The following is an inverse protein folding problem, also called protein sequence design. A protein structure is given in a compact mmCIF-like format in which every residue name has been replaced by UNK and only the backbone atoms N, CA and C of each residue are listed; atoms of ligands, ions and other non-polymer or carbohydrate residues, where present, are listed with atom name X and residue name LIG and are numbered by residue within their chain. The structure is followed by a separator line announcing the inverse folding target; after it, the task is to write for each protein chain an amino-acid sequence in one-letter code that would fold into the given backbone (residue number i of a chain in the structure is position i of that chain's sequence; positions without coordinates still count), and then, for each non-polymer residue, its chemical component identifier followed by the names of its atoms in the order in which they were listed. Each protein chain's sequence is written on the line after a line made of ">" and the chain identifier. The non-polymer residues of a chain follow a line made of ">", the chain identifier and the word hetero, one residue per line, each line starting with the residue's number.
data_IF_460815942830
#
_entry.id   IF_460815942830
#
_cell.length_a   1.000
_cell.length_b   1.000
_cell.length_c   1.000
_cell.angle_alpha   90.00
_cell.angle_beta   90.00
_cell.angle_gamma   90.00
#
_symmetry.space_group_name_H-M   'P 1'
#
loop_
_entity.id
_entity.type
_entity.pdbx_description
1 polymer ?
#
# COMPACT_ATOMS: atom_id res chain seq x y z
N UNK A 1 61.05 25.02 8.84
CA UNK A 1 60.21 24.59 9.91
C UNK A 1 58.90 24.95 8.93
N UNK A 2 57.89 24.83 8.41
CA UNK A 2 57.41 23.54 8.46
C UNK A 2 55.59 23.75 9.20
N UNK A 3 55.14 23.82 9.00
CA UNK A 3 53.66 23.27 9.02
C UNK A 3 52.50 24.48 9.82
N UNK A 4 51.65 24.54 9.13
CA UNK A 4 50.13 24.76 9.15
C UNK A 4 48.97 24.60 8.23
N UNK A 5 48.49 23.66 7.50
CA UNK A 5 48.05 22.43 7.97
C UNK A 5 46.35 22.88 7.84
N UNK A 6 45.75 23.62 7.00
CA UNK A 6 44.20 22.89 6.59
C UNK A 6 43.07 22.57 7.50
N UNK A 7 42.82 23.45 8.10
CA UNK A 7 41.62 24.06 9.37
C UNK A 7 39.98 23.52 8.43
N UNK A 8 39.85 23.76 7.69
CA UNK A 8 38.46 24.22 6.29
C UNK A 8 37.67 22.59 5.96
N UNK A 9 38.77 21.44 5.74
CA UNK A 9 37.95 20.84 5.38
C UNK A 9 37.28 19.50 6.18
N UNK A 10 37.63 19.47 7.39
CA UNK A 10 36.98 18.69 8.82
C UNK A 10 36.34 18.45 8.76
N UNK A 11 35.22 19.74 8.79
CA UNK A 11 34.11 20.06 9.21
C UNK A 11 32.97 19.29 8.29
N UNK A 12 32.74 19.68 7.13
CA UNK A 12 32.08 18.89 6.18
C UNK A 12 31.57 17.87 5.88
N UNK A 13 32.87 17.03 6.28
CA UNK A 13 32.56 15.74 6.32
C UNK A 13 32.31 14.87 7.40
N UNK A 14 32.25 15.56 8.82
CA UNK A 14 31.53 15.02 9.68
C UNK A 14 29.79 15.08 9.46
N UNK A 15 29.47 15.90 8.76
CA UNK A 15 28.33 16.36 8.74
C UNK A 15 27.35 15.18 7.39
N UNK A 16 28.32 14.79 7.01
CA UNK A 16 27.41 13.91 6.07
C UNK A 16 27.35 12.68 6.31
N UNK A 17 28.24 12.28 7.43
CA UNK A 17 28.23 10.59 7.92
C UNK A 17 27.12 10.73 9.17
N UNK A 18 26.89 11.88 9.58
CA UNK A 18 25.81 12.24 11.09
C UNK A 18 24.33 11.81 9.80
N UNK A 19 24.47 12.67 8.75
CA UNK A 19 23.13 12.26 8.01
C UNK A 19 23.03 10.44 7.10
N UNK A 20 23.69 9.95 6.88
CA UNK A 20 23.80 8.53 6.44
C UNK A 20 23.32 7.51 7.70
N UNK A 21 23.13 7.94 8.66
CA UNK A 21 23.21 7.17 9.93
C UNK A 21 21.31 6.81 10.33
N UNK A 22 20.51 7.54 9.77
CA UNK A 22 19.69 7.88 10.18
C UNK A 22 18.63 7.16 9.32
N UNK A 23 19.78 6.33 8.59
CA UNK A 23 18.47 5.76 7.06
C UNK A 23 19.25 4.29 7.69
N UNK A 24 18.90 4.15 8.55
CA UNK A 24 19.53 2.40 9.05
C UNK A 24 17.71 2.18 9.54
N UNK A 25 16.81 2.25 8.69
CA UNK A 25 15.70 2.06 9.34
C UNK A 25 15.60 0.00 9.26
N UNK A 26 15.72 -0.60 10.67
CA UNK A 26 15.74 -1.61 10.56
C UNK A 26 14.39 -2.16 9.95
N UNK A 27 14.25 -2.57 8.71
CA UNK A 27 13.08 -3.65 7.95
C UNK A 27 12.32 -4.45 9.07
N UNK A 28 12.29 -4.69 9.98
CA UNK A 28 11.67 -5.82 10.91
C UNK A 28 10.35 -6.34 10.20
N UNK A 29 10.19 -6.87 9.46
CA UNK A 29 9.46 -7.66 8.55
C UNK A 29 8.16 -7.92 9.21
N UNK A 30 6.74 -7.70 10.00
CA UNK A 30 6.06 -7.93 10.47
C UNK A 30 5.75 -9.47 10.35
N UNK A 31 5.84 -10.40 10.62
CA UNK A 31 4.66 -11.13 9.96
C UNK A 31 3.14 -11.19 10.62
N UNK A 32 2.53 -11.61 8.86
CA UNK A 32 1.18 -10.80 8.76
C UNK A 32 0.44 -12.31 9.51
N UNK A 33 1.05 -13.08 9.59
CA UNK A 33 0.09 -14.18 11.07
C UNK A 33 -0.01 -14.31 12.55
N UNK A 34 1.25 -13.44 12.65
CA UNK A 34 1.00 -12.99 14.35
C UNK A 34 0.53 -11.75 14.03
N UNK A 35 0.15 -10.72 13.54
CA UNK A 35 -1.04 -9.69 13.39
C UNK A 35 -2.33 -10.08 13.79
N UNK A 36 -2.77 -11.42 12.96
CA UNK A 36 -4.26 -12.15 13.30
C UNK A 36 -4.40 -13.14 14.66
N UNK A 37 -2.83 -13.59 15.19
CA UNK A 37 -2.88 -14.30 15.85
C UNK A 37 -3.00 -13.70 17.72
N UNK A 38 -3.41 -12.59 17.57
CA UNK A 38 -3.19 -11.24 18.79
C UNK A 38 -5.12 -11.03 18.58
N UNK A 39 -5.24 -10.88 20.19
CA UNK A 39 -6.59 -10.38 20.15
C UNK A 39 -7.44 -9.14 19.57
N UNK A 40 -8.56 -9.41 19.06
CA UNK A 40 -9.63 -8.76 18.10
C UNK A 40 -9.51 -7.20 18.07
N UNK A 41 -10.17 -6.61 19.72
CA UNK A 41 -10.45 -5.85 19.84
C UNK A 41 -9.41 -4.54 19.93
N UNK A 42 -8.20 -4.78 19.26
CA UNK A 42 -7.12 -3.47 19.14
C UNK A 42 -7.04 -3.97 17.66
N UNK A 43 -7.59 -5.37 16.78
CA UNK A 43 -6.57 -5.38 15.48
C UNK A 43 -6.84 -3.63 14.67
N UNK A 44 -7.47 -3.17 14.55
CA UNK A 44 -7.64 -1.61 13.88
C UNK A 44 -6.70 -0.91 14.45
N UNK A 45 -6.73 -0.27 15.51
CA UNK A 45 -5.97 0.34 15.81
C UNK A 45 -4.20 -0.32 15.62
N UNK A 46 -4.00 -1.31 16.04
CA UNK A 46 -2.32 -2.21 15.82
C UNK A 46 -2.02 -1.81 14.41
N UNK A 47 -3.45 -2.13 13.28
CA UNK A 47 -3.31 -1.78 12.09
C UNK A 47 -2.52 -0.24 11.61
N UNK A 48 -3.07 0.44 11.59
CA UNK A 48 -2.85 1.97 11.99
C UNK A 48 -1.32 2.17 11.84
N UNK A 49 -0.52 1.07 12.93
CA UNK A 49 0.83 1.56 13.51
C UNK A 49 1.20 1.19 12.77
N UNK A 50 1.29 0.61 11.59
CA UNK A 50 2.15 -0.35 10.76
C UNK A 50 2.38 0.59 9.50
N UNK A 51 3.75 0.17 8.84
CA UNK A 51 3.71 1.39 7.43
C UNK A 51 2.58 0.75 6.40
N UNK A 52 2.72 1.83 5.33
CA UNK A 52 2.07 1.33 4.26
C UNK A 52 2.41 -0.34 3.15
N UNK A 53 3.63 -0.28 3.24
CA UNK A 53 3.95 -1.82 3.39
C UNK A 53 3.41 -3.09 3.94
N UNK A 54 3.77 -2.67 5.26
CA UNK A 54 3.13 -3.70 6.11
C UNK A 54 1.82 -3.65 6.10
N UNK A 55 0.96 -2.82 6.07
CA UNK A 55 -0.28 -2.84 6.00
C UNK A 55 -0.72 -3.31 4.81
N UNK A 56 -0.20 -3.68 3.73
CA UNK A 56 -0.59 -4.24 2.55
C UNK A 56 -0.17 -5.41 2.83
N UNK A 57 0.95 -6.06 3.32
CA UNK A 57 1.05 -7.00 3.15
C UNK A 57 -0.03 -8.05 4.43
N UNK A 58 -0.11 -7.50 5.64
CA UNK A 58 -1.25 -7.89 6.31
C UNK A 58 -2.55 -8.26 6.06
N UNK A 59 -2.84 -7.00 4.96
CA UNK A 59 -4.34 -7.02 4.12
C UNK A 59 -4.13 -8.16 3.70
N UNK A 60 -3.45 -8.38 2.50
CA UNK A 60 -3.29 -9.21 1.25
C UNK A 60 -3.31 -10.92 2.40
N UNK A 61 -2.48 -11.26 3.28
CA UNK A 61 -2.62 -12.04 4.48
C UNK A 61 -4.24 -12.58 4.96
N UNK A 62 -4.54 -11.60 5.14
CA UNK A 62 -6.27 -11.11 5.68
C UNK A 62 -7.25 -11.42 4.84
N UNK A 63 -6.90 -11.29 3.00
CA UNK A 63 -7.95 -11.60 2.61
C UNK A 63 -8.23 -13.41 1.80
N UNK A 64 -6.85 -13.77 2.00
CA UNK A 64 -6.20 -15.38 1.44
C UNK A 64 -6.04 -16.33 2.13
N UNK A 65 -5.97 -15.64 4.01
CA UNK A 65 -5.72 -16.77 4.62
C UNK A 65 -6.62 -17.10 6.14
N UNK A 66 -7.11 -15.57 6.27
CA UNK A 66 -8.14 -16.11 7.17
C UNK A 66 -9.69 -15.48 7.00
N UNK A 67 -10.44 -16.16 8.05
CA UNK A 67 -12.01 -16.47 7.68
C UNK A 67 -12.89 -16.02 8.89
N UNK A 68 -13.19 -14.65 8.82
CA UNK A 68 -13.54 -13.89 7.08
C UNK A 68 -12.86 -13.65 6.74
N UNK A 69 -12.73 -13.13 5.45
CA UNK A 69 -11.50 -12.55 5.02
C UNK A 69 -11.55 -11.04 5.31
N UNK A 70 -10.28 -10.27 5.23
CA UNK A 70 -10.05 -8.99 6.14
C UNK A 70 -10.60 -7.51 5.24
N UNK A 71 -11.89 -7.79 4.87
CA UNK A 71 -12.18 -6.86 3.70
C UNK A 71 -12.25 -5.37 4.70
N UNK A 72 -12.48 -5.27 6.00
CA UNK A 72 -12.39 -4.11 7.00
C UNK A 72 -10.90 -3.71 6.64
N UNK A 73 -10.08 -4.14 6.60
CA UNK A 73 -8.84 -3.58 6.71
C UNK A 73 -8.67 -2.42 5.32
N UNK A 74 -9.32 -2.85 4.24
CA UNK A 74 -9.05 -2.05 2.87
C UNK A 74 -8.66 -0.51 3.23
N UNK A 75 -9.75 -0.34 4.66
CA UNK A 75 -10.49 1.33 4.48
C UNK A 75 -9.22 2.24 5.35
N UNK A 76 -8.67 1.22 5.81
CA UNK A 76 -7.54 1.93 7.00
C UNK A 76 -6.41 1.85 5.56
N UNK A 77 -5.81 0.92 5.08
CA UNK A 77 -4.83 1.46 3.61
C UNK A 77 -5.34 2.80 2.87
N UNK A 78 -6.58 2.46 2.74
CA UNK A 78 -7.20 3.60 1.73
C UNK A 78 -7.29 5.25 2.54
N UNK A 79 -7.29 5.59 3.76
CA UNK A 79 -7.20 6.41 4.40
C UNK A 79 -5.86 6.74 4.28
N UNK A 80 -4.57 6.43 3.87
CA UNK A 80 -3.57 7.07 3.38
C UNK A 80 -3.86 8.16 1.34
N UNK A 81 -4.58 7.96 1.38
CA UNK A 81 -4.96 8.46 -0.19
C UNK A 81 -3.96 8.10 -1.37
N UNK A 82 -2.93 9.62 -1.78
CA UNK A 82 -2.15 9.50 -2.80
C UNK A 82 -0.87 8.50 -2.39
N UNK A 83 -0.51 8.83 -0.55
CA UNK A 83 0.67 7.78 -0.36
C UNK A 83 0.61 6.67 -0.69
N UNK A 84 -0.43 5.96 -0.63
CA UNK A 84 -0.67 4.23 -0.76
C UNK A 84 -0.32 4.05 -2.10
N UNK A 85 -0.60 5.03 -3.17
CA UNK A 85 -0.16 4.68 -4.56
C UNK A 85 0.84 3.88 -5.15
N UNK A 86 1.70 4.36 -4.87
CA UNK A 86 3.22 3.53 -5.09
C UNK A 86 3.42 2.11 -4.40
N UNK A 87 2.86 2.04 -3.52
CA UNK A 87 2.94 1.23 -2.33
C UNK A 87 1.85 0.36 -3.05
N UNK A 88 0.84 0.48 -3.45
CA UNK A 88 0.03 -0.25 -3.66
C UNK A 88 0.08 -1.26 -5.41
N UNK A 89 0.72 -0.22 -6.08
CA UNK A 89 1.13 -0.41 -7.73
C UNK A 89 2.56 -1.27 -7.53
N UNK A 90 3.16 -1.05 -6.72
CA UNK A 90 4.70 -2.18 -6.18
C UNK A 90 3.90 -3.51 -5.90
N UNK A 91 3.29 -3.28 -4.90
CA UNK A 91 2.82 -4.94 -4.35
C UNK A 91 1.81 -5.68 -5.62
N UNK A 92 0.95 -4.54 -6.55
CA UNK A 92 0.73 -5.32 -8.07
C UNK A 92 1.65 -5.98 -8.67
N UNK A 93 3.17 -5.12 -8.81
CA UNK A 93 4.12 -5.23 -9.67
C UNK A 93 4.74 -6.36 -9.47
N UNK A 94 5.24 -6.57 -8.04
CA UNK A 94 6.01 -7.88 -7.76
C UNK A 94 5.23 -9.20 -8.07
N UNK A 95 4.17 -9.26 -7.76
CA UNK A 95 3.20 -10.31 -7.49
C UNK A 95 1.78 -10.05 -7.89
N UNK A 96 1.97 -9.96 -9.62
CA UNK A 96 0.93 -10.22 -10.13
C UNK A 96 -0.58 -10.85 -10.09
N UNK A 97 -0.55 -11.93 -9.40
CA UNK A 97 -1.53 -13.24 -9.39
C UNK A 97 -2.90 -12.77 -9.18
N UNK A 98 -3.87 -13.38 -10.16
CA UNK A 98 -5.06 -12.71 -10.28
C UNK A 98 -5.55 -12.35 -8.67
N UNK A 99 -5.39 -13.39 -7.68
CA UNK A 99 -6.22 -13.14 -6.35
C UNK A 99 -5.77 -11.66 -5.73
N UNK A 100 -4.17 -11.37 -5.72
CA UNK A 100 -3.88 -10.02 -5.43
C UNK A 100 -4.31 -8.84 -6.28
N UNK A 101 -4.71 -9.10 -7.46
CA UNK A 101 -5.21 -8.07 -8.10
C UNK A 101 -6.69 -8.16 -7.70
N UNK A 102 -7.31 -8.78 -7.87
CA UNK A 102 -8.79 -8.85 -7.25
C UNK A 102 -8.74 -7.97 -5.47
N UNK A 103 -7.76 -8.66 -4.93
CA UNK A 103 -7.60 -8.39 -3.90
C UNK A 103 -7.44 -6.94 -3.35
N UNK A 104 -6.72 -6.47 -4.21
CA UNK A 104 -5.95 -5.14 -3.67
C UNK A 104 -6.42 -4.09 -4.88
N UNK A 105 -7.62 -4.31 -5.90
CA UNK A 105 -8.75 -3.60 -6.12
C UNK A 105 -10.00 -2.88 -5.20
N UNK A 106 -9.85 -4.16 -4.06
CA UNK A 106 -11.09 -3.12 -2.84
C UNK A 106 -10.20 -2.37 -2.53
N UNK A 107 -8.93 -2.43 -1.87
CA UNK A 107 -8.45 -0.61 -1.44
C UNK A 107 -8.32 0.41 -2.58
N UNK A 108 -8.29 0.28 -3.85
CA UNK A 108 -9.06 1.72 -4.73
C UNK A 108 -10.40 1.98 -4.77
N UNK A 109 -10.91 0.62 -4.77
CA UNK A 109 -12.15 0.99 -4.45
C UNK A 109 -13.02 1.93 -3.56
N UNK A 110 -12.32 1.39 -2.14
CA UNK A 110 -12.20 1.69 -0.73
C UNK A 110 -11.74 3.25 -1.27
N UNK A 111 -10.73 4.12 -2.01
CA UNK A 111 -10.27 5.21 -1.91
C UNK A 111 -11.13 6.07 -2.67
N UNK A 112 -11.33 5.24 -3.58
CA UNK A 112 -12.82 6.18 -4.26
C UNK A 112 -14.35 6.37 -3.31
N UNK A 113 -14.61 5.27 -2.49
CA UNK A 113 -15.92 5.43 -2.18
C UNK A 113 -16.08 6.45 -1.09
N UNK A 114 -14.16 6.39 -0.08
CA UNK A 114 -13.85 7.24 0.96
C UNK A 114 -13.41 8.89 0.61
N UNK A 115 -13.48 9.22 -0.46
CA UNK A 115 -13.55 10.00 -1.02
C UNK A 115 -11.53 11.00 -0.42
N UNK A 116 -11.15 9.90 -0.38
CA UNK A 116 -10.10 10.57 0.32
C UNK A 116 -9.11 10.83 -1.35
N UNK A 117 -8.78 9.82 -2.07
CA UNK A 117 -8.20 9.95 -3.06
C UNK A 117 -9.47 9.21 -4.69
N UNK A 118 -9.45 10.16 -5.40
CA UNK A 118 -10.76 10.45 -6.49
C UNK A 118 -9.84 9.61 -8.00
N UNK A 119 -9.51 8.34 -7.66
CA UNK A 119 -9.12 7.08 -8.28
C UNK A 119 -9.88 7.13 -10.02
N UNK A 120 -11.18 7.66 -9.79
CA UNK A 120 -11.67 7.88 -11.03
C UNK A 120 -11.14 8.51 -11.74
N UNK A 121 -10.96 9.87 -11.44
CA UNK A 121 -10.34 10.87 -12.33
C UNK A 121 -8.76 11.18 -12.14
N UNK A 122 -8.16 9.84 -12.03
CA UNK A 122 -6.44 9.62 -12.04
C UNK A 122 -6.10 8.81 -13.89
N UNK A 123 -6.21 9.46 -14.71
CA UNK A 123 -6.39 8.50 -16.13
C UNK A 123 -4.84 7.51 -16.39
N UNK A 124 -3.88 8.30 -15.13
CA UNK A 124 -2.35 7.16 -15.62
C UNK A 124 -2.69 5.88 -14.83
N UNK A 125 -3.44 5.92 -13.32
CA UNK A 125 -3.58 4.67 -12.12
C UNK A 125 -4.68 4.28 -12.92
N UNK A 126 -5.95 4.78 -13.82
CA UNK A 126 -6.66 3.77 -13.97
C UNK A 126 -6.56 2.67 -15.11
N UNK A 127 -5.55 3.35 -16.09
CA UNK A 127 -5.05 2.66 -17.17
C UNK A 127 -4.41 1.64 -16.67
N UNK A 128 -3.37 1.83 -15.61
CA UNK A 128 -2.58 1.07 -14.73
C UNK A 128 -3.87 -0.36 -14.41
N UNK A 129 -4.44 -0.34 -13.77
CA UNK A 129 -5.57 -1.20 -13.14
C UNK A 129 -5.89 -1.49 -14.14
N UNK A 130 -6.75 -1.02 -15.19
CA UNK A 130 -6.91 -1.48 -16.57
C UNK A 130 -6.39 -2.79 -16.87
N UNK A 131 -4.75 -2.48 -16.98
CA UNK A 131 -3.48 -3.29 -17.44
C UNK A 131 -3.67 -4.39 -16.87
N UNK A 132 -3.62 -4.44 -15.22
CA UNK A 132 -3.84 -5.92 -14.54
C UNK A 132 -5.12 -6.66 -14.43
N UNK A 133 -5.90 -5.87 -14.93
CA UNK A 133 -7.64 -6.42 -15.04
C UNK A 133 -7.39 -7.38 -15.88
N UNK A 134 -7.19 -6.58 -17.31
CA UNK A 134 -6.83 -7.54 -18.22
C UNK A 134 -6.02 -8.82 -18.57
N UNK A 135 -4.93 -8.98 -17.63
CA UNK A 135 -3.89 -9.46 -17.67
C UNK A 135 -4.22 -10.92 -16.54
N UNK A 136 -5.02 -11.01 -15.71
CA UNK A 136 -5.83 -11.91 -15.11
C UNK A 136 -6.31 -12.80 -15.81
N UNK A 137 -6.18 -14.17 -15.49
CA UNK A 137 -6.55 -15.58 -16.46
C UNK A 137 -8.59 -15.54 -16.07
N UNK A 138 -9.21 -16.21 -17.37
CA UNK A 138 -10.78 -15.63 -17.44
C UNK A 138 -11.43 -16.74 -16.24
N UNK A 139 -12.51 -16.13 -15.29
CA UNK A 139 -12.53 -16.58 -14.34
C UNK A 139 -13.41 -15.49 -12.99
N UNK A 140 -13.94 -16.29 -11.85
CA UNK A 140 -14.62 -15.68 -10.98
C UNK A 140 -13.83 -14.51 -10.18
N UNK A 141 -12.20 -14.54 -10.43
CA UNK A 141 -11.22 -13.61 -10.10
C UNK A 141 -11.09 -12.30 -10.76
N UNK A 142 -10.85 -12.57 -11.84
CA UNK A 142 -11.47 -11.67 -12.96
C UNK A 142 -12.69 -11.21 -13.07
N UNK A 143 -14.07 -11.45 -12.92
CA UNK A 143 -15.11 -11.04 -12.97
C UNK A 143 -15.46 -10.12 -11.61
N UNK A 144 -15.04 -10.51 -10.37
CA UNK A 144 -14.64 -9.73 -9.61
C UNK A 144 -14.11 -8.43 -9.44
N UNK A 145 -12.84 -8.42 -10.26
CA UNK A 145 -11.80 -7.26 -10.36
C UNK A 145 -12.77 -6.38 -11.47
N UNK A 146 -13.02 -6.57 -12.58
CA UNK A 146 -13.45 -6.34 -13.60
C UNK A 146 -14.91 -5.44 -12.83
N UNK A 147 -15.45 -6.41 -12.54
CA UNK A 147 -16.70 -5.28 -11.50
C UNK A 147 -16.88 -4.59 -10.22
N UNK A 148 -15.66 -4.92 -9.84
CA UNK A 148 -14.88 -3.56 -9.21
C UNK A 148 -14.30 -2.47 -9.55
N UNK A 149 -13.58 -2.75 -10.66
CA UNK A 149 -13.02 -1.90 -11.31
C UNK A 149 -14.30 -0.83 -12.18
N UNK A 150 -15.56 -1.49 -12.65
CA UNK A 150 -16.45 -1.00 -13.26
C UNK A 150 -17.44 0.24 -12.44
N UNK A 151 -17.09 -0.40 -11.25
CA UNK A 151 -17.78 0.52 -10.05
C UNK A 151 -16.83 1.97 -9.79
N UNK A 152 -15.80 1.75 -9.56
CA UNK A 152 -14.82 2.91 -9.77
C UNK A 152 -15.18 4.20 -10.92
N UNK A 153 -15.31 3.50 -12.25
CA UNK A 153 -15.51 4.21 -13.20
C UNK A 153 -16.81 4.86 -13.24
N UNK A 154 -17.68 4.09 -12.99
CA UNK A 154 -19.35 4.98 -12.74
C UNK A 154 -19.63 5.63 -11.82
N UNK A 155 -18.49 5.09 -10.76
CA UNK A 155 -19.02 6.13 -9.47
C UNK A 155 -19.57 7.31 -8.98
N UNK A 156 -20.63 7.71 -8.73
CA UNK A 156 -21.55 8.65 -8.88
C UNK A 156 -21.41 9.03 -7.04
N UNK A 157 -21.10 10.24 -6.67
CA UNK A 157 -21.35 11.34 -5.52
C UNK A 157 -23.11 11.25 -5.30
N UNK A 158 -23.55 10.07 -4.18
CA UNK A 158 -24.66 11.16 -4.15
C UNK A 158 -24.57 11.91 -3.29
N UNK A 159 -24.76 12.79 -3.54
CA UNK A 159 -25.22 14.32 -3.32
C UNK A 159 -26.62 14.93 -2.67
N UNK A 160 -26.51 14.13 -1.17
CA UNK A 160 -27.40 14.36 -0.28
C UNK A 160 -27.00 15.80 0.40
#
# INVERSE_FOLDING_TARGET
>A
MIYTFTHSMFSRQFAIALLMILCSGCASSISPRDFFDKEYDQAGSRFKGYSIPDQINIYLYGMQSVTPPATVLSRQIAEHGQAAIPHLLGALGRNPADQNVKDLMVVFEAMQNIGIYNVQNDPILMRKLEGYVNGMAKGIGSGYARGTLDRIKHFKYDIN
#
